data_IF_861396962628
#
_entry.id   IF_861396962628
#
_cell.length_a   1.000
_cell.length_b   1.000
_cell.length_c   1.000
_cell.angle_alpha   90.00
_cell.angle_beta   90.00
_cell.angle_gamma   90.00
#
_symmetry.space_group_name_H-M   'P 1'
#
loop_
_entity.id
_entity.type
_entity.pdbx_description
1 polymer ?
#
# COMPACT_ATOMS: atom_id res chain seq x y z
N UNK A 1 44.60 29.11 -6.36
CA UNK A 1 43.78 29.87 -7.79
C UNK A 1 42.54 30.40 -6.51
N UNK A 2 42.17 31.63 -6.82
CA UNK A 2 41.22 31.86 -6.50
C UNK A 2 40.54 32.45 -7.53
N UNK A 3 39.14 31.65 -7.27
CA UNK A 3 38.43 32.30 -8.78
C UNK A 3 37.52 33.60 -8.50
N UNK A 4 37.54 34.66 -9.22
CA UNK A 4 36.93 35.93 -8.74
C UNK A 4 36.03 35.74 -9.39
N UNK A 5 34.74 35.86 -9.07
CA UNK A 5 33.23 35.74 -9.73
C UNK A 5 33.06 37.02 -9.30
N UNK A 6 32.50 38.11 -10.90
CA UNK A 6 32.20 39.66 -10.62
C UNK A 6 30.98 39.39 -10.23
N UNK A 7 30.60 40.97 -9.40
CA UNK A 7 29.22 40.99 -8.75
C UNK A 7 27.80 40.35 -9.88
N UNK A 8 28.19 41.03 -11.12
CA UNK A 8 27.24 40.68 -11.79
C UNK A 8 27.18 39.40 -12.33
N UNK A 9 28.38 38.43 -12.49
CA UNK A 9 28.00 37.38 -12.48
C UNK A 9 27.18 36.22 -10.96
N UNK A 10 27.71 36.90 -10.04
CA UNK A 10 27.01 36.85 -8.87
C UNK A 10 25.47 36.89 -8.83
N UNK A 11 25.02 38.04 -8.81
CA UNK A 11 23.42 38.29 -9.08
C UNK A 11 22.73 37.74 -10.44
N UNK A 12 23.55 37.21 -11.39
CA UNK A 12 22.89 36.50 -12.58
C UNK A 12 22.60 34.75 -12.05
N UNK A 13 23.53 34.94 -11.00
CA UNK A 13 24.02 33.11 -10.25
C UNK A 13 22.60 32.80 -9.18
N UNK A 14 22.55 34.33 -8.18
CA UNK A 14 21.41 34.13 -7.64
C UNK A 14 20.22 34.24 -8.73
N UNK A 15 19.79 35.25 -8.95
CA UNK A 15 18.37 35.10 -10.18
C UNK A 15 18.29 33.54 -10.46
N UNK A 16 19.11 33.08 -11.44
CA UNK A 16 18.77 31.87 -11.83
C UNK A 16 18.44 30.87 -10.52
N UNK A 17 19.22 30.85 -9.52
CA UNK A 17 19.11 29.49 -8.55
C UNK A 17 17.95 30.31 -7.93
N UNK A 18 17.24 31.65 -7.55
CA UNK A 18 15.88 31.93 -7.05
C UNK A 18 14.69 31.27 -7.63
N UNK A 19 15.13 31.41 -9.06
CA UNK A 19 14.08 31.01 -10.39
C UNK A 19 13.80 29.78 -9.94
N UNK A 20 14.88 28.52 -10.23
CA UNK A 20 15.27 27.49 -10.32
C UNK A 20 14.66 26.62 -8.93
N UNK A 21 14.93 27.51 -8.08
CA UNK A 21 14.16 27.50 -6.74
C UNK A 21 12.77 27.37 -6.32
N UNK A 22 12.47 28.75 -7.27
CA UNK A 22 11.26 28.75 -7.01
C UNK A 22 10.02 28.18 -7.60
N UNK A 23 10.39 27.91 -8.67
CA UNK A 23 10.01 27.32 -9.97
C UNK A 23 9.68 25.90 -9.03
N UNK A 24 10.81 25.25 -8.89
CA UNK A 24 10.74 23.92 -7.72
C UNK A 24 9.55 24.04 -6.85
N UNK A 25 9.47 24.74 -6.10
CA UNK A 25 8.64 24.64 -4.56
C UNK A 25 7.17 25.02 -5.50
N UNK A 26 6.98 25.78 -6.76
CA UNK A 26 5.73 25.92 -6.94
C UNK A 26 4.95 24.57 -7.79
N UNK A 27 5.82 23.40 -7.70
CA UNK A 27 5.68 22.26 -9.16
C UNK A 27 5.43 21.21 -8.06
N UNK A 28 5.53 21.12 -7.24
CA UNK A 28 5.19 19.98 -6.07
C UNK A 28 4.08 20.05 -6.19
N UNK A 29 3.05 18.49 -6.43
CA UNK A 29 1.47 18.56 -6.68
C UNK A 29 0.73 18.80 -5.67
N UNK A 30 -0.41 19.18 -5.34
CA UNK A 30 -0.75 19.53 -4.86
C UNK A 30 -1.23 17.71 -3.85
N UNK A 31 -1.57 17.46 -2.44
CA UNK A 31 -1.78 16.50 -2.21
C UNK A 31 -3.16 16.43 -2.51
N UNK A 32 -3.68 15.40 -2.69
CA UNK A 32 -4.97 14.52 -2.64
C UNK A 32 -5.28 15.04 -1.26
N UNK A 33 -6.88 15.51 -1.78
CA UNK A 33 -8.10 15.94 -0.76
C UNK A 33 -8.85 14.10 -0.27
N UNK A 34 -8.90 14.38 0.94
CA UNK A 34 -9.18 12.79 2.19
C UNK A 34 -11.20 13.47 1.42
N UNK A 35 -11.80 12.10 1.39
CA UNK A 35 -12.60 11.96 2.06
C UNK A 35 -13.74 11.90 2.93
N UNK A 36 -14.96 12.78 3.43
CA UNK A 36 -15.62 11.88 4.36
C UNK A 36 -16.05 10.63 4.30
N UNK A 37 -16.33 9.59 5.73
CA UNK A 37 -16.78 8.03 5.10
C UNK A 37 -18.52 8.14 5.53
N UNK A 38 -19.17 9.11 6.04
CA UNK A 38 -19.88 9.03 6.18
C UNK A 38 -20.29 8.46 8.23
N UNK A 39 -21.20 9.15 8.05
CA UNK A 39 -21.16 8.99 10.13
C UNK A 39 -21.59 7.60 10.78
N UNK A 40 -22.22 6.89 9.78
CA UNK A 40 -22.18 5.43 10.20
C UNK A 40 -20.61 4.65 9.82
N UNK A 41 -19.94 4.97 9.41
CA UNK A 41 -18.56 4.66 9.06
C UNK A 41 -17.49 4.05 10.40
N UNK A 42 -17.10 2.77 10.19
CA UNK A 42 -16.72 1.96 11.26
C UNK A 42 -17.73 1.41 12.24
N UNK A 43 -17.16 0.59 13.21
CA UNK A 43 -17.85 0.21 14.23
C UNK A 43 -17.78 1.08 15.53
N UNK A 44 -19.32 1.22 15.96
CA UNK A 44 -19.20 2.13 17.37
C UNK A 44 -18.81 1.56 18.88
N UNK A 45 -18.45 2.59 19.36
CA UNK A 45 -17.80 2.53 20.88
C UNK A 45 -16.56 1.25 20.49
N UNK A 46 -15.88 1.28 20.01
CA UNK A 46 -14.70 0.42 20.05
C UNK A 46 -13.69 0.61 20.58
N UNK A 47 -13.04 2.13 20.48
CA UNK A 47 -12.07 2.60 21.39
C UNK A 47 -12.97 3.58 22.46
N UNK A 48 -11.92 3.33 23.71
CA UNK A 48 -12.27 4.34 24.71
C UNK A 48 -12.12 5.75 24.56
N UNK A 49 -13.04 6.71 24.50
CA UNK A 49 -12.64 8.24 24.49
C UNK A 49 -11.36 8.79 25.07
N UNK A 50 -10.49 9.27 24.21
CA UNK A 50 -9.70 9.90 24.99
C UNK A 50 -8.32 9.17 25.05
N UNK A 51 -8.56 7.54 24.67
CA UNK A 51 -7.55 6.37 24.41
C UNK A 51 -6.74 6.68 22.54
N UNK A 52 -7.04 6.84 22.18
CA UNK A 52 -6.69 7.36 20.38
C UNK A 52 -6.82 8.80 20.00
N UNK A 53 -5.06 9.21 19.69
CA UNK A 53 -5.16 10.85 19.67
C UNK A 53 -4.75 11.31 17.79
N UNK A 54 -5.14 10.32 17.36
CA UNK A 54 -4.88 10.63 15.80
C UNK A 54 -6.31 11.45 15.55
N UNK A 55 -6.12 12.03 14.09
CA UNK A 55 -7.08 13.52 14.31
C UNK A 55 -7.96 13.01 13.11
N UNK A 56 -9.14 13.44 12.53
CA UNK A 56 -9.55 13.63 11.21
C UNK A 56 -8.61 14.71 10.29
N UNK A 57 -8.73 14.07 8.86
CA UNK A 57 -7.83 14.69 7.69
C UNK A 57 -6.37 14.95 7.83
N UNK A 58 -5.72 14.96 8.93
CA UNK A 58 -4.51 15.51 9.35
C UNK A 58 -3.16 14.48 8.46
N UNK A 59 -2.30 15.00 8.19
CA UNK A 59 -1.17 14.69 7.94
C UNK A 59 -0.63 14.20 9.51
N UNK A 60 -1.13 13.28 10.01
CA UNK A 60 -0.12 12.88 10.94
C UNK A 60 0.88 11.91 10.37
N UNK A 61 1.76 12.66 11.00
CA UNK A 61 3.06 11.77 10.61
C UNK A 61 3.15 11.23 12.26
N UNK A 62 3.36 10.13 12.18
CA UNK A 62 3.68 8.98 13.63
C UNK A 62 5.01 8.51 12.56
N UNK A 63 6.04 8.04 13.84
CA UNK A 63 6.68 7.22 13.77
C UNK A 63 6.69 5.70 14.58
N UNK A 64 7.21 4.82 13.39
CA UNK A 64 7.43 3.84 14.29
C UNK A 64 8.62 3.60 15.59
N UNK A 65 8.54 2.97 16.33
CA UNK A 65 9.68 2.51 17.54
C UNK A 65 11.34 2.76 16.86
N UNK A 66 11.21 2.66 15.58
CA UNK A 66 12.41 2.45 14.98
C UNK A 66 13.05 3.84 13.77
N UNK A 67 11.99 4.73 14.37
CA UNK A 67 12.12 5.93 13.30
C UNK A 67 11.56 5.81 11.82
N UNK A 68 11.02 4.87 11.18
CA UNK A 68 10.09 5.17 10.38
C UNK A 68 8.94 5.86 10.21
N UNK A 69 9.01 6.61 9.60
CA UNK A 69 8.31 8.00 9.62
C UNK A 69 6.68 7.17 8.44
N UNK A 70 5.68 7.69 9.09
CA UNK A 70 4.07 7.24 8.41
C UNK A 70 3.63 8.51 7.93
N UNK A 71 2.90 8.74 7.40
CA UNK A 71 1.60 9.25 7.13
C UNK A 71 0.45 8.77 7.09
N UNK A 72 -0.44 9.36 7.92
CA UNK A 72 -1.54 8.29 8.23
C UNK A 72 -2.71 9.95 7.64
N UNK A 73 -3.86 9.00 6.82
CA UNK A 73 -4.66 9.63 6.09
C UNK A 73 -6.12 8.97 6.61
N UNK A 74 -6.89 9.97 7.67
CA UNK A 74 -8.33 9.52 7.99
C UNK A 74 -9.56 10.03 7.01
N UNK A 75 -10.47 9.17 7.15
CA UNK A 75 -11.63 10.16 6.70
C UNK A 75 -11.89 11.88 7.35
N UNK A 76 -12.03 12.35 6.80
CA UNK A 76 -12.45 13.92 6.82
C UNK A 76 -13.45 14.33 8.37
N UNK A 77 -14.49 13.01 8.76
CA UNK A 77 -15.24 12.57 9.31
C UNK A 77 -14.77 11.62 10.43
N UNK A 78 -13.62 11.23 10.54
CA UNK A 78 -12.84 10.39 11.50
C UNK A 78 -13.66 10.40 13.15
N UNK A 79 -13.72 9.12 13.56
CA UNK A 79 -14.52 9.66 15.01
C UNK A 79 -13.21 8.66 15.73
N UNK A 80 -12.69 9.00 17.12
CA UNK A 80 -11.39 8.08 17.47
C UNK A 80 -12.62 7.15 18.21
N UNK A 81 -13.50 7.16 18.40
CA UNK A 81 -14.05 5.96 19.46
C UNK A 81 -14.61 4.75 18.19
N UNK A 82 -14.42 5.40 17.29
CA UNK A 82 -14.89 4.14 16.17
C UNK A 82 -13.73 3.30 15.30
N UNK A 83 -13.95 2.03 15.46
CA UNK A 83 -13.15 1.42 15.05
C UNK A 83 -12.90 1.56 13.54
N UNK A 84 -12.32 2.21 12.57
CA UNK A 84 -12.67 1.80 10.96
C UNK A 84 -10.77 0.72 10.05
N UNK A 85 -11.13 0.02 9.47
CA UNK A 85 -10.87 -0.56 8.13
C UNK A 85 -9.54 0.53 8.04
N UNK A 86 -8.19 -0.45 8.42
CA UNK A 86 -6.87 0.13 7.98
C UNK A 86 -6.43 -0.20 6.75
N UNK A 87 -5.96 0.63 5.91
CA UNK A 87 -5.13 -0.30 4.89
C UNK A 87 -3.63 0.50 4.24
N UNK A 88 -3.01 -0.47 4.79
CA UNK A 88 -1.51 -0.25 4.85
C UNK A 88 -0.58 -0.43 3.67
N UNK A 89 -0.39 0.94 2.86
CA UNK A 89 0.25 1.20 1.26
C UNK A 89 2.09 1.19 1.75
N UNK A 90 2.67 0.16 1.29
CA UNK A 90 3.89 0.32 1.19
C UNK A 90 4.39 0.88 -0.20
N UNK A 91 5.50 1.32 -0.24
CA UNK A 91 6.37 2.31 -1.49
C UNK A 91 6.80 1.99 -2.36
N UNK A 92 6.57 1.77 -3.32
CA UNK A 92 7.53 1.60 -4.78
C UNK A 92 9.23 1.84 -4.23
N UNK A 93 10.18 1.41 -5.01
CA UNK A 93 11.55 1.79 -4.83
C UNK A 93 11.53 2.98 -4.98
N UNK A 94 12.23 3.96 -3.88
CA UNK A 94 12.75 5.00 -3.86
C UNK A 94 11.45 6.38 -3.53
N UNK A 95 10.29 6.00 -3.24
CA UNK A 95 8.89 6.61 -3.36
C UNK A 95 9.19 7.06 -1.73
N UNK A 96 9.39 8.05 -1.36
CA UNK A 96 8.85 8.58 0.39
C UNK A 96 7.43 8.51 0.30
N UNK A 97 6.83 8.65 1.46
CA UNK A 97 4.96 8.65 1.65
C UNK A 97 4.52 9.27 1.00
N UNK A 98 4.85 10.51 0.62
CA UNK A 98 4.03 11.88 -0.10
C UNK A 98 4.17 11.38 -1.60
N UNK A 99 5.42 10.65 -1.90
CA UNK A 99 5.36 10.58 -3.85
C UNK A 99 4.26 9.39 -3.65
N UNK A 100 4.34 8.39 -2.77
CA UNK A 100 3.84 6.96 -2.41
C UNK A 100 1.85 7.39 -2.81
N UNK A 101 1.94 8.30 -1.96
CA UNK A 101 0.40 8.84 -1.98
C UNK A 101 0.11 9.18 -3.07
N UNK A 102 0.59 9.83 -4.35
CA UNK A 102 0.78 10.51 -6.07
C UNK A 102 1.13 9.05 -6.57
N UNK A 103 1.53 8.20 -5.94
CA UNK A 103 1.92 6.99 -7.29
C UNK A 103 0.55 6.31 -7.38
N UNK A 104 -0.14 5.94 -6.02
CA UNK A 104 -1.40 5.50 -6.14
C UNK A 104 -2.20 5.91 -5.97
N UNK A 105 -2.35 7.16 -5.82
CA UNK A 105 -4.18 7.79 -5.94
C UNK A 105 -5.23 7.38 -5.68
N UNK A 106 -5.24 6.78 -4.32
CA UNK A 106 -6.09 5.96 -3.10
C UNK A 106 -6.70 6.82 -2.33
N UNK A 107 -6.03 7.69 -1.96
CA UNK A 107 -6.62 8.27 -0.73
C UNK A 107 -7.76 8.81 -0.66
N UNK A 108 -8.70 9.75 -1.89
CA UNK A 108 -10.21 10.18 -1.54
C UNK A 108 -10.68 8.80 -1.73
N UNK A 109 -10.77 7.78 -2.40
CA UNK A 109 -11.57 6.70 -2.36
C UNK A 109 -11.44 5.77 -1.60
N UNK A 110 -10.38 5.65 -1.19
CA UNK A 110 -10.20 5.19 0.35
C UNK A 110 -11.15 5.60 1.24
N UNK A 111 -10.38 6.85 2.00
CA UNK A 111 -10.99 7.16 2.67
C UNK A 111 -12.47 7.46 2.46
N UNK A 112 -13.04 8.17 1.34
CA UNK A 112 -14.94 7.50 1.72
C UNK A 112 -15.06 6.34 1.91
N UNK A 113 -14.33 5.18 1.62
CA UNK A 113 -14.96 3.78 2.01
C UNK A 113 -15.29 3.52 3.45
N UNK A 114 -14.23 4.73 4.35
CA UNK A 114 -13.95 4.29 5.37
C UNK A 114 -12.68 3.86 6.25
N UNK A 115 -11.44 3.77 5.17
CA UNK A 115 -10.05 3.34 5.60
C UNK A 115 -9.45 4.29 5.89
N UNK A 116 -8.75 4.21 6.95
CA UNK A 116 -7.53 4.70 8.00
C UNK A 116 -6.27 4.46 6.90
N UNK A 117 -5.69 5.13 5.76
CA UNK A 117 -4.62 5.09 5.19
C UNK A 117 -3.42 5.23 5.45
N UNK A 118 -2.60 4.52 5.46
CA UNK A 118 -1.13 4.23 6.25
C UNK A 118 -0.03 4.68 4.90
N UNK A 119 0.56 5.57 4.86
CA UNK A 119 1.77 5.66 3.73
C UNK A 119 3.11 5.30 4.57
N UNK A 120 3.98 4.47 4.61
CA UNK A 120 5.47 4.39 4.78
C UNK A 120 6.33 4.94 3.90
N UNK A 121 7.49 5.55 5.06
CA UNK A 121 8.95 6.01 3.79
C UNK A 121 9.10 4.85 3.29
N UNK A 122 9.89 5.05 2.18
CA UNK A 122 10.55 3.61 1.20
C UNK A 122 11.99 3.18 2.58
N UNK A 123 12.03 2.07 2.39
CA UNK A 123 13.33 1.74 2.88
C UNK A 123 14.03 0.86 1.51
N UNK A 124 15.35 0.60 1.70
CA UNK A 124 16.31 -0.23 0.90
C UNK A 124 15.76 -1.24 1.08
N UNK A 125 15.45 -2.43 0.12
CA UNK A 125 14.69 -3.80 0.37
C UNK A 125 16.17 -4.61 1.16
N UNK A 126 16.17 -4.88 2.42
CA UNK A 126 16.68 -6.24 3.29
C UNK A 126 15.18 -6.52 4.34
N UNK A 127 16.37 -7.70 5.04
CA UNK A 127 15.33 -8.50 6.34
C UNK A 127 15.10 -7.73 7.37
N UNK A 128 15.70 -6.36 7.46
CA UNK A 128 15.91 -5.08 8.32
C UNK A 128 14.81 -4.43 8.01
N UNK A 129 14.72 -4.29 6.47
CA UNK A 129 13.62 -3.48 6.34
C UNK A 129 12.39 -3.64 6.14
N UNK A 130 11.96 -5.09 6.36
CA UNK A 130 10.87 -6.03 6.26
C UNK A 130 10.10 -5.95 7.29
N UNK A 131 11.05 -6.15 9.10
CA UNK A 131 11.07 -5.89 9.95
C UNK A 131 10.27 -4.59 10.33
N UNK A 132 11.14 -3.48 10.06
CA UNK A 132 10.63 -1.95 9.90
C UNK A 132 9.01 -2.05 9.40
N UNK A 133 8.88 -2.20 8.28
CA UNK A 133 7.69 -2.13 7.52
C UNK A 133 6.42 -2.96 8.46
N UNK A 134 6.87 -4.15 8.94
CA UNK A 134 5.89 -4.87 9.48
C UNK A 134 5.63 -4.50 10.82
N UNK A 135 6.08 -3.12 11.23
CA UNK A 135 5.60 -1.90 12.58
C UNK A 135 4.23 -1.46 11.98
N UNK A 136 4.19 -1.08 10.93
CA UNK A 136 3.36 0.17 10.26
C UNK A 136 2.21 -0.18 10.59
N UNK A 137 1.67 -1.49 10.46
CA UNK A 137 -0.11 -1.09 11.01
C UNK A 137 -0.35 -1.57 12.46
N UNK A 138 0.85 -1.87 13.34
CA UNK A 138 0.32 -1.82 14.75
C UNK A 138 1.01 -0.35 15.35
N UNK A 139 1.72 0.16 14.89
CA UNK A 139 2.02 1.71 14.95
C UNK A 139 0.67 2.57 14.72
N UNK A 140 0.45 2.47 13.94
CA UNK A 140 -0.92 3.04 13.57
C UNK A 140 -2.37 2.79 14.19
N UNK A 141 -2.40 1.64 14.69
CA UNK A 141 -3.58 1.14 15.37
C UNK A 141 -3.38 1.79 17.24
N UNK A 142 -1.97 2.42 17.54
CA UNK A 142 -1.47 2.54 18.98
C UNK A 142 -2.03 4.17 18.55
N UNK A 143 -1.99 4.96 17.49
CA UNK A 143 -2.48 6.34 17.61
C UNK A 143 -4.59 6.11 17.11
N UNK A 144 -4.62 5.44 16.45
CA UNK A 144 -5.90 5.26 15.79
C UNK A 144 -7.03 3.85 16.24
N UNK A 145 -8.29 4.57 16.24
CA UNK A 145 -9.17 3.32 16.26
C UNK A 145 -9.18 2.18 15.41
N UNK A 146 -8.50 1.25 15.43
CA UNK A 146 -7.92 0.86 13.85
C UNK A 146 -9.24 -0.74 14.40
N UNK A 147 -9.86 -0.67 13.70
CA UNK A 147 -10.76 -2.10 13.48
C UNK A 147 -9.44 -3.40 13.27
N UNK A 148 -8.56 -4.08 14.00
CA UNK A 148 -7.43 -5.27 13.67
C UNK A 148 -7.91 -6.40 12.63
N UNK A 149 -9.13 -6.50 12.83
CA UNK A 149 -9.99 -7.45 11.71
C UNK A 149 -10.11 -7.27 10.69
N UNK A 150 -9.91 -5.98 10.25
CA UNK A 150 -10.03 -5.41 8.97
C UNK A 150 -8.58 -4.63 8.14
N UNK A 151 -7.60 -4.88 8.45
CA UNK A 151 -6.26 -4.54 8.04
C UNK A 151 -6.08 -5.27 6.58
N UNK A 152 -5.48 -4.39 5.89
CA UNK A 152 -5.48 -4.46 5.05
C UNK A 152 -3.89 -3.78 3.73
N UNK A 153 -2.75 -5.11 3.24
CA UNK A 153 -1.82 -4.68 2.78
C UNK A 153 -1.39 -4.46 1.27
N UNK A 154 -1.33 -3.25 1.34
CA UNK A 154 -1.39 -3.00 -0.29
C UNK A 154 0.17 -2.57 -0.95
N UNK A 155 1.01 -2.72 -1.62
CA UNK A 155 1.66 -2.36 -2.79
C UNK A 155 1.89 -2.54 -4.30
N UNK A 156 3.46 -1.62 -4.71
CA UNK A 156 3.94 -2.51 -5.53
C UNK A 156 5.13 -2.38 -5.89
N UNK A 157 5.86 -3.08 -6.78
CA UNK A 157 7.37 -3.71 -7.06
C UNK A 157 7.89 -3.65 -5.45
N UNK A 158 8.95 -2.73 -4.49
CA UNK A 158 9.44 -3.20 -3.65
C UNK A 158 8.29 -3.23 -2.76
N UNK A 159 7.12 -2.46 -2.56
CA UNK A 159 5.87 -2.07 -1.84
C UNK A 159 5.02 -3.60 -1.79
N UNK A 160 5.34 -3.88 -3.45
CA UNK A 160 4.52 -5.24 -3.43
C UNK A 160 5.01 -6.56 -2.83
N UNK A 161 6.09 -6.63 -3.06
CA UNK A 161 7.08 -7.37 -2.08
C UNK A 161 6.61 -7.24 -0.32
N UNK A 162 6.80 -6.12 -0.04
CA UNK A 162 6.38 -5.80 1.64
C UNK A 162 5.04 -6.04 1.70
N UNK A 163 4.42 -5.99 1.30
CA UNK A 163 2.95 -6.49 1.08
C UNK A 163 2.45 -8.05 0.94
N UNK A 164 3.59 -9.05 0.51
CA UNK A 164 2.94 -10.57 0.42
C UNK A 164 4.55 -10.82 1.28
N UNK A 165 5.70 -10.42 1.62
CA UNK A 165 6.84 -10.97 1.89
C UNK A 165 6.40 -10.80 3.74
N UNK A 166 5.89 -9.32 4.28
CA UNK A 166 6.05 -9.59 5.64
C UNK A 166 5.12 -10.73 6.07
N UNK A 167 3.74 -10.49 5.56
CA UNK A 167 2.77 -11.64 6.21
C UNK A 167 3.53 -13.38 6.27
N UNK A 168 4.38 -13.56 5.08
CA UNK A 168 5.14 -14.71 4.36
C UNK A 168 6.42 -15.29 5.81
N UNK A 169 6.47 -14.05 5.78
CA UNK A 169 8.24 -14.54 6.49
C UNK A 169 7.97 -14.20 8.15
N UNK A 170 6.91 -13.43 8.36
CA UNK A 170 6.69 -12.75 9.88
C UNK A 170 5.72 -13.70 10.55
N UNK A 171 5.59 -14.84 11.12
CA UNK A 171 4.46 -15.44 11.45
C UNK A 171 3.83 -15.31 12.35
N UNK A 172 4.06 -13.99 13.01
CA UNK A 172 3.49 -13.28 14.06
C UNK A 172 3.75 -12.19 13.92
N UNK A 173 3.40 -11.13 13.09
CA UNK A 173 2.96 -9.67 13.29
C UNK A 173 1.84 -9.16 14.27
N UNK A 174 2.12 -8.54 15.10
CA UNK A 174 0.95 -7.98 16.12
C UNK A 174 0.09 -7.39 15.45
N UNK A 175 0.12 -6.75 14.43
CA UNK A 175 -1.30 -6.41 13.37
C UNK A 175 -1.09 -7.18 12.14
N UNK A 176 -1.17 -8.74 11.89
CA UNK A 176 -1.50 -9.23 10.39
C UNK A 176 -2.62 -8.65 9.45
N UNK A 177 -2.25 -8.67 8.21
CA UNK A 177 -3.30 -7.94 7.89
C UNK A 177 -4.60 -9.43 7.20
N UNK A 178 -5.63 -9.08 7.07
CA UNK A 178 -6.80 -9.70 6.65
C UNK A 178 -6.41 -9.83 4.90
N UNK A 179 -6.25 -9.05 4.50
CA UNK A 179 -6.32 -8.90 3.15
C UNK A 179 -5.30 -8.28 2.44
N UNK A 180 -4.84 -9.00 1.12
CA UNK A 180 -3.53 -8.38 0.24
C UNK A 180 -3.72 -8.24 -1.02
N UNK A 181 -3.20 -6.78 -1.48
CA UNK A 181 -3.30 -6.54 -3.20
C UNK A 181 -1.77 -6.02 -3.08
N UNK A 182 -1.68 -7.16 -4.24
CA UNK A 182 0.04 -6.62 -4.73
C UNK A 182 0.48 -6.42 -6.15
N UNK A 183 0.94 -5.56 -6.78
CA UNK A 183 1.28 -5.10 -7.98
C UNK A 183 2.30 -5.37 -8.46
N UNK A 184 2.75 -6.27 -9.57
CA UNK A 184 4.71 -6.17 -10.00
C UNK A 184 5.57 -6.26 -8.81
N UNK A 185 5.15 -7.42 -7.83
CA UNK A 185 5.83 -7.75 -6.61
C UNK A 185 7.28 -7.80 -7.26
N UNK A 186 8.60 -7.41 -5.87
CA UNK A 186 9.39 -7.63 -6.39
C UNK A 186 9.72 -8.75 -6.20
N UNK A 187 9.41 -10.46 -5.85
CA UNK A 187 9.17 -11.41 -4.78
C UNK A 187 9.27 -12.57 -5.78
N UNK A 188 9.19 -13.61 -6.03
CA UNK A 188 8.92 -15.08 -6.95
C UNK A 188 8.37 -15.74 -6.45
N UNK A 189 7.50 -16.61 -7.03
CA UNK A 189 7.02 -17.95 -6.35
C UNK A 189 8.12 -18.79 -5.90
N UNK A 190 9.12 -18.64 -6.38
CA UNK A 190 10.52 -19.54 -5.67
C UNK A 190 10.60 -19.40 -4.10
N UNK A 191 10.43 -17.90 -3.92
CA UNK A 191 10.60 -17.21 -2.89
C UNK A 191 9.92 -17.92 -1.62
N UNK A 192 8.75 -18.10 -2.14
CA UNK A 192 7.99 -17.81 -1.35
C UNK A 192 7.25 -19.59 -0.96
N UNK A 193 8.07 -20.43 -2.34
CA UNK A 193 7.86 -21.48 -2.12
C UNK A 193 7.98 -22.36 -0.45
N UNK A 194 9.33 -22.01 -0.13
CA UNK A 194 9.78 -22.49 1.24
C UNK A 194 9.08 -22.17 2.51
N UNK A 195 8.13 -21.06 2.48
CA UNK A 195 7.13 -20.64 3.11
C UNK A 195 6.37 -21.20 3.58
N UNK A 196 6.00 -21.22 5.13
CA UNK A 196 4.60 -21.53 5.86
C UNK A 196 3.87 -20.80 5.40
N UNK A 197 2.45 -21.37 5.33
CA UNK A 197 1.23 -20.75 5.14
C UNK A 197 0.74 -19.83 6.08
N UNK A 198 0.64 -18.60 5.51
CA UNK A 198 -0.13 -17.56 6.60
C UNK A 198 -1.56 -17.55 6.35
N UNK A 199 -2.46 -16.85 7.34
CA UNK A 199 -3.44 -17.37 7.40
C UNK A 199 -4.13 -16.00 6.81
N UNK A 200 -3.72 -15.70 5.72
CA UNK A 200 -4.45 -14.28 4.89
C UNK A 200 -6.10 -15.09 4.26
N UNK A 201 -6.97 -13.79 4.43
CA UNK A 201 -8.46 -14.18 3.97
C UNK A 201 -8.25 -14.30 2.33
N UNK A 202 -7.80 -12.70 1.76
CA UNK A 202 -8.14 -12.50 0.40
C UNK A 202 -6.49 -11.68 -0.38
N UNK A 203 -6.03 -12.59 -0.83
CA UNK A 203 -5.16 -12.30 -1.76
C UNK A 203 -5.22 -11.99 -3.12
N UNK A 204 -5.16 -10.41 -3.86
CA UNK A 204 -5.06 -10.78 -4.89
C UNK A 204 -3.99 -10.02 -5.60
N UNK A 205 -3.65 -10.89 -6.56
CA UNK A 205 -2.03 -10.22 -7.45
C UNK A 205 -2.19 -10.03 -8.55
N UNK A 206 -1.63 -8.74 -9.11
CA UNK A 206 -1.74 -7.82 -10.27
C UNK A 206 -0.40 -8.06 -10.75
N UNK A 207 0.03 -8.50 -12.11
CA UNK A 207 0.83 -8.51 -12.57
C UNK A 207 0.71 -7.83 -14.06
N UNK A 208 1.58 -7.32 -14.92
CA UNK A 208 1.62 -7.42 -16.72
C UNK A 208 2.92 -8.30 -17.15
N UNK A 209 1.94 -8.74 -18.18
CA UNK A 209 2.86 -9.79 -19.20
C UNK A 209 3.69 -8.72 -20.40
N UNK A 210 3.74 -7.69 -20.03
CA UNK A 210 5.05 -7.03 -20.55
C UNK A 210 5.93 -6.39 -19.15
N UNK A 211 5.61 -6.82 -17.87
CA UNK A 211 6.88 -5.96 -16.90
C UNK A 211 8.67 -7.01 -17.12
N UNK A 212 8.84 -6.34 -17.89
CA UNK A 212 10.31 -6.50 -18.08
C UNK A 212 11.42 -6.46 -17.14
N UNK A 213 10.54 -5.79 -15.82
CA UNK A 213 11.68 -6.05 -14.58
C UNK A 213 11.64 -7.39 -14.04
N UNK A 214 10.30 -7.78 -13.31
CA UNK A 214 9.96 -8.81 -13.11
C UNK A 214 9.20 -10.07 -13.64
N UNK A 215 9.48 -9.82 -15.03
CA UNK A 215 8.91 -11.02 -15.81
C UNK A 215 8.59 -12.10 -14.91
N UNK A 216 6.96 -12.58 -14.83
CA UNK A 216 6.17 -13.65 -15.01
C UNK A 216 6.40 -14.40 -13.13
N UNK A 217 6.54 -13.13 -12.21
CA UNK A 217 7.20 -13.65 -10.94
C UNK A 217 5.14 -13.57 -10.54
N UNK A 218 4.32 -12.60 -10.86
CA UNK A 218 3.14 -12.61 -10.05
C UNK A 218 2.15 -14.05 -10.48
N UNK A 219 2.90 -14.59 -11.48
CA UNK A 219 1.64 -15.95 -11.40
C UNK A 219 2.23 -17.07 -10.59
N UNK A 220 3.48 -16.83 -10.27
CA UNK A 220 4.35 -18.01 -9.58
C UNK A 220 3.76 -17.54 -7.75
N UNK A 221 3.59 -16.17 -7.87
CA UNK A 221 3.16 -15.63 -5.97
C UNK A 221 1.90 -15.92 -6.26
N UNK A 222 0.86 -15.70 -7.31
CA UNK A 222 -0.80 -16.54 -7.22
C UNK A 222 -1.01 -17.97 -6.95
N UNK A 223 0.21 -18.43 -7.74
CA UNK A 223 -0.01 -20.15 -7.26
C UNK A 223 0.22 -20.56 -5.97
N UNK A 224 1.60 -19.91 -5.40
CA UNK A 224 1.66 -20.27 -3.54
C UNK A 224 0.72 -19.92 -2.90
N UNK A 225 -0.15 -18.61 -2.90
CA UNK A 225 -1.28 -17.64 -2.25
C UNK A 225 -2.06 -18.40 -2.49
N UNK A 226 -2.74 -19.33 -3.60
CA UNK A 226 -3.77 -20.36 -3.92
C UNK A 226 -3.81 -21.41 -3.18
N UNK A 227 -2.31 -22.00 -3.39
CA UNK A 227 -2.01 -23.66 -1.93
C UNK A 227 -2.55 -22.74 -0.95
N UNK A 228 -2.16 -21.94 -0.23
CA UNK A 228 -2.45 -21.68 0.83
C UNK A 228 -3.83 -21.15 1.46
N UNK A 229 -4.19 -20.87 0.32
CA UNK A 229 -5.46 -20.48 0.55
C UNK A 229 -6.30 -22.14 0.13
N UNK A 230 -5.84 -23.22 -0.22
CA UNK A 230 -6.60 -24.22 -0.39
C UNK A 230 -7.53 -24.34 -1.44
N UNK A 231 -7.04 -23.43 -2.45
CA UNK A 231 -7.93 -23.72 -3.74
C UNK A 231 -7.51 -24.76 -4.97
N UNK A 232 -8.25 -24.67 -5.55
CA UNK A 232 -7.64 -25.66 -7.12
C UNK A 232 -6.77 -24.61 -7.70
N UNK A 233 -5.71 -25.09 -8.56
CA UNK A 233 -5.26 -24.85 -9.63
C UNK A 233 -6.22 -24.28 -10.27
N UNK A 234 -5.56 -22.80 -10.51
CA UNK A 234 -6.01 -22.02 -11.70
C UNK A 234 -5.25 -21.86 -12.88
N UNK A 235 -5.79 -22.64 -13.88
CA UNK A 235 -4.96 -21.83 -15.64
C UNK A 235 -4.72 -20.66 -15.67
N UNK A 236 -4.06 -20.20 -15.08
CA UNK A 236 -3.93 -18.34 -15.44
C UNK A 236 -3.41 -18.48 -17.20
N UNK A 237 -2.80 -19.38 -18.02
CA UNK A 237 -2.33 -19.57 -19.60
C UNK A 237 -3.36 -18.83 -20.51
N UNK A 238 -3.14 -17.66 -21.59
CA UNK A 238 -3.92 -17.33 -21.70
C UNK A 238 -4.87 -16.04 -21.70
N UNK A 239 -4.52 -15.73 -20.22
CA UNK A 239 -4.90 -14.68 -19.50
C UNK A 239 -4.54 -13.32 -20.37
N UNK A 240 -4.63 -12.77 -21.20
CA UNK A 240 -4.51 -11.55 -21.97
C UNK A 240 -4.61 -10.35 -21.03
N UNK A 241 -5.72 -9.70 -20.56
CA UNK A 241 -5.91 -8.66 -19.95
C UNK A 241 -7.09 -8.73 -18.50
N UNK A 242 -7.54 -8.38 -17.93
CA UNK A 242 -8.02 -8.72 -16.72
C UNK A 242 -7.96 -9.98 -15.36
N UNK A 243 -9.06 -10.03 -14.63
CA UNK A 243 -9.08 -10.72 -13.47
C UNK A 243 -9.29 -12.30 -13.85
N UNK A 244 -8.69 -13.14 -12.79
CA UNK A 244 -9.20 -14.69 -12.84
C UNK A 244 -9.10 -14.68 -11.48
N UNK A 245 -10.41 -15.23 -11.00
CA UNK A 245 -10.76 -15.69 -9.28
C UNK A 245 -10.41 -17.20 -9.28
N UNK A 246 -10.14 -18.03 -8.66
CA UNK A 246 -9.41 -19.26 -8.09
C UNK A 246 -10.81 -19.68 -7.60
N UNK A 247 -10.66 -21.43 -7.64
CA UNK A 247 -11.95 -21.70 -7.44
C UNK A 247 -11.81 -22.77 -6.43
N UNK A 248 -12.58 -23.07 -5.70
CA UNK A 248 -12.80 -24.35 -5.11
C UNK A 248 -11.42 -23.88 -3.63
N UNK A 249 -11.35 -22.47 -3.01
CA UNK A 249 -10.75 -22.11 -1.84
C UNK A 249 -11.42 -22.66 -0.51
N UNK A 250 -10.93 -22.33 0.13
CA UNK A 250 -11.30 -23.02 1.97
C UNK A 250 -12.39 -21.89 2.22
N UNK A 251 -13.20 -22.33 3.23
CA UNK A 251 -14.47 -21.43 3.78
C UNK A 251 -13.83 -19.96 4.03
N UNK A 252 -14.14 -18.88 3.46
CA UNK A 252 -13.82 -17.64 3.66
C UNK A 252 -12.45 -17.26 3.25
N UNK A 253 -11.72 -17.71 2.27
CA UNK A 253 -10.36 -17.45 1.62
C UNK A 253 -10.68 -17.35 0.15
N UNK A 254 -10.18 -16.26 -0.37
CA UNK A 254 -10.01 -16.04 -1.83
C UNK A 254 -8.63 -15.61 -2.53
N UNK A 255 -8.17 -16.39 -3.81
CA UNK A 255 -7.29 -15.69 -4.00
C UNK A 255 -8.10 -15.13 -5.77
N UNK A 256 -7.25 -14.17 -6.30
CA UNK A 256 -7.46 -13.40 -7.76
C UNK A 256 -5.81 -13.29 -8.39
N UNK A 257 -6.42 -13.26 -9.59
CA UNK A 257 -4.87 -12.91 -10.10
C UNK A 257 -5.56 -11.95 -11.42
N UNK A 258 -5.15 -10.75 -11.26
CA UNK A 258 -5.12 -10.18 -12.44
C UNK A 258 -3.74 -9.95 -13.21
N UNK A 259 -4.38 -9.74 -14.46
CA UNK A 259 -2.92 -9.70 -15.74
C UNK A 259 -3.29 -8.09 -16.26
N UNK A 260 -2.45 -7.10 -16.34
CA UNK A 260 -2.58 -6.07 -17.62
C UNK A 260 -1.25 -6.82 -18.23
N UNK A 261 -1.56 -5.05 -19.57
CA UNK A 261 -0.49 -4.78 -20.48
C UNK A 261 0.63 -3.72 -20.33
N UNK A 262 0.53 -2.87 -18.63
CA UNK A 262 1.20 -1.67 -18.51
C UNK A 262 2.94 -1.96 -17.71
N UNK A 263 3.41 -0.95 -18.36
CA UNK A 263 4.93 -0.85 -17.74
C UNK A 263 4.79 -0.97 -16.50
N UNK A 264 5.65 -1.64 -15.86
CA UNK A 264 6.17 -2.09 -14.54
C UNK A 264 6.33 -0.56 -14.05
N UNK A 265 6.90 0.74 -14.04
CA UNK A 265 6.55 1.51 -13.65
C UNK A 265 5.26 2.22 -13.53
N UNK A 266 4.05 1.95 -13.97
CA UNK A 266 2.80 2.26 -13.64
C UNK A 266 1.82 1.50 -12.60
N UNK A 267 1.38 2.40 -11.67
CA UNK A 267 0.51 1.43 -10.83
C UNK A 267 -0.93 1.38 -11.97
N UNK A 268 -1.47 -0.14 -11.97
CA UNK A 268 -2.90 -0.35 -12.70
C UNK A 268 -3.87 0.50 -12.25
N UNK A 269 -4.80 0.89 -13.14
CA UNK A 269 -5.89 1.97 -12.98
C UNK A 269 -6.85 1.60 -12.19
N UNK A 270 -6.71 0.57 -11.31
CA UNK A 270 -7.65 -0.21 -10.81
C UNK A 270 -8.33 -0.43 -9.38
N UNK A 271 -8.12 0.79 -8.76
CA UNK A 271 -8.27 1.17 -7.36
C UNK A 271 -9.75 1.00 -6.72
N UNK A 272 -10.85 0.85 -7.73
CA UNK A 272 -12.19 0.99 -7.32
C UNK A 272 -12.54 -0.72 -6.70
N UNK A 273 -11.91 -1.63 -7.85
CA UNK A 273 -11.79 -2.89 -8.15
C UNK A 273 -10.38 -3.37 -6.39
N UNK A 274 -9.39 -3.18 -6.94
CA UNK A 274 -8.77 -3.54 -5.48
C UNK A 274 -9.41 -2.82 -3.87
N UNK A 275 -10.00 -1.87 -4.31
CA UNK A 275 -11.02 -1.53 -3.14
C UNK A 275 -12.20 -2.41 -2.80
N UNK A 276 -13.18 -2.37 -3.25
CA UNK A 276 -13.90 -3.43 -3.72
C UNK A 276 -13.33 -4.81 -3.09
N UNK A 277 -12.29 -5.81 -3.81
CA UNK A 277 -11.68 -6.60 -3.13
C UNK A 277 -11.28 -6.39 -1.67
N UNK A 278 -10.29 -5.22 -1.49
CA UNK A 278 -9.63 -5.76 0.41
C UNK A 278 -11.64 -5.58 1.14
N UNK A 279 -12.53 -4.95 0.98
CA UNK A 279 -13.77 -5.12 1.25
C UNK A 279 -14.44 -6.40 1.43
N UNK A 280 -14.12 -6.99 1.15
CA UNK A 280 -14.74 -8.36 0.40
C UNK A 280 -16.40 -8.39 -0.42
N UNK A 281 -16.12 -7.30 -1.25
CA UNK A 281 -16.95 -7.23 -2.38
C UNK A 281 -16.31 -7.65 -3.27
N UNK A 282 -17.28 -8.75 -4.55
CA UNK A 282 -16.97 -9.29 -5.75
C UNK A 282 -15.95 -8.58 -6.98
N UNK A 283 -15.31 -9.23 -7.00
CA UNK A 283 -14.35 -8.27 -8.46
C UNK A 283 -15.88 -8.13 -9.67
N UNK A 284 -15.67 -6.90 -9.44
CA UNK A 284 -16.32 -6.63 -10.73
C UNK A 284 -15.96 -7.00 -12.31
N UNK A 285 -16.88 -7.54 -12.81
CA UNK A 285 -16.03 -7.95 -14.30
C UNK A 285 -15.83 -6.46 -15.03
N UNK A 286 -14.66 -5.72 -15.52
CA UNK A 286 -14.23 -4.83 -16.27
C UNK A 286 -14.58 -5.50 -17.47
#
# INVERSE_FOLDING_TARGET
MRIGVSRRTAAVIATVVIVVFGLWFFLVPARPKVAAAGPDSGSAAACSPGSRTGHPDLDDEVQTSDRLTIAVRTPADYDPTRAYPLLVVFPPAGYERRGSELFYGLTPEATRRGFIVAYSDHLSLSPSAVAQQAKVAATVASFFCVNESSIAYIGHSDGGLMAEGIPAYISKADAAPRSIVASAAGITGEDLATMACPSIASVMIVHSRTDGRFPDFGRGTAAYWGRCAACAPADLNGLADGCRDFAGCAKGRRVTYCETSLPHSHWPSMNAAMLDFIQGGKAKPQ
#
